data_IF_491462801495
#
_entry.id   IF_491462801495
#
_cell.length_a   1.000
_cell.length_b   1.000
_cell.length_c   1.000
_cell.angle_alpha   90.00
_cell.angle_beta   90.00
_cell.angle_gamma   90.00
#
_symmetry.space_group_name_H-M   'P 1'
#
loop_
_entity.id
_entity.type
_entity.pdbx_description
1 polymer ?
#
# COMPACT_ATOMS: atom_id res chain seq x y z
N UNK A 1 -56.94 26.70 20.36
CA UNK A 1 -55.90 27.68 21.22
C UNK A 1 -54.94 27.49 20.59
N UNK A 2 -54.34 28.68 20.25
CA UNK A 2 -53.01 29.11 19.83
C UNK A 2 -52.43 28.18 18.51
N UNK A 3 -52.43 28.85 16.92
CA UNK A 3 -51.22 29.70 16.82
C UNK A 3 -49.97 28.74 16.36
N UNK A 4 -49.13 28.41 15.43
CA UNK A 4 -49.30 29.82 14.01
C UNK A 4 -47.93 29.40 12.64
N UNK A 5 -48.60 29.31 11.81
CA UNK A 5 -47.58 28.78 10.45
C UNK A 5 -46.58 30.27 10.44
N UNK A 6 -45.94 29.90 9.38
CA UNK A 6 -45.18 29.00 8.23
C UNK A 6 -43.90 29.66 7.70
N UNK A 7 -43.48 28.86 6.69
CA UNK A 7 -41.77 28.61 6.07
C UNK A 7 -41.37 29.77 5.79
N UNK A 8 -40.40 29.76 5.64
CA UNK A 8 -39.38 30.29 4.53
C UNK A 8 -37.91 29.45 4.33
N UNK A 9 -37.26 29.57 3.04
CA UNK A 9 -36.42 29.37 2.54
C UNK A 9 -35.20 30.28 2.92
N UNK A 10 -34.22 29.94 3.52
CA UNK A 10 -32.84 30.93 3.19
C UNK A 10 -31.73 31.00 2.37
N UNK A 11 -31.93 31.97 1.05
CA UNK A 11 -30.98 32.30 0.34
C UNK A 11 -29.72 33.45 0.78
N UNK A 12 -28.91 33.53 0.21
CA UNK A 12 -28.07 34.16 0.55
C UNK A 12 -27.24 35.90 1.24
N UNK A 13 -26.40 35.46 1.57
CA UNK A 13 -25.95 37.11 1.80
C UNK A 13 -26.16 38.34 2.60
N UNK A 14 -24.95 38.49 3.23
CA UNK A 14 -24.55 39.75 4.05
C UNK A 14 -24.31 40.23 5.04
N UNK A 15 -23.60 41.46 5.38
CA UNK A 15 -22.58 42.46 4.70
C UNK A 15 -21.36 42.41 6.19
N UNK A 16 -20.65 43.58 5.25
CA UNK A 16 -19.87 44.70 5.63
C UNK A 16 -18.82 44.64 7.04
N UNK A 17 -17.64 45.20 7.68
CA UNK A 17 -17.44 46.75 6.83
C UNK A 17 -15.79 47.00 7.40
N UNK A 18 -15.79 47.92 6.96
CA UNK A 18 -14.17 49.06 6.88
C UNK A 18 -13.67 48.83 8.04
N UNK A 19 -12.26 49.38 8.13
CA UNK A 19 -11.58 50.30 8.65
C UNK A 19 -10.51 50.90 7.98
N UNK A 20 -10.52 51.62 7.14
CA UNK A 20 -9.36 52.29 6.48
C UNK A 20 -9.35 53.25 7.49
N UNK A 21 -7.79 54.07 7.29
CA UNK A 21 -7.27 55.63 7.59
C UNK A 21 -5.76 55.17 8.10
N UNK A 22 -4.82 55.96 7.73
CA UNK A 22 -4.31 57.07 7.03
C UNK A 22 -2.92 56.65 6.31
N UNK A 23 -2.11 57.20 4.86
CA UNK A 23 -2.00 58.44 4.31
C UNK A 23 -0.58 58.67 5.24
N UNK A 24 0.68 58.82 4.65
CA UNK A 24 0.82 59.76 3.17
C UNK A 24 2.27 59.56 3.11
N UNK A 25 2.76 59.40 1.88
CA UNK A 25 3.27 60.76 1.09
C UNK A 25 4.77 60.45 1.04
N UNK A 26 5.29 60.30 -0.38
CA UNK A 26 6.26 60.83 -0.58
C UNK A 26 7.13 60.34 -2.04
N UNK A 27 6.30 61.19 -3.32
CA UNK A 27 7.12 61.46 -4.48
C UNK A 27 8.34 61.02 -4.97
N UNK A 28 8.18 60.77 -6.93
CA UNK A 28 8.98 61.36 -7.36
C UNK A 28 9.30 59.67 -7.95
N UNK A 29 8.64 59.50 -9.33
CA UNK A 29 9.17 59.90 -10.80
C UNK A 29 10.88 59.31 -11.43
N UNK A 30 10.64 58.25 -12.07
CA UNK A 30 11.24 58.60 -13.25
C UNK A 30 10.82 57.67 -14.04
N UNK A 31 10.61 57.50 -15.68
CA UNK A 31 10.50 57.02 -17.05
C UNK A 31 11.56 55.52 -17.05
N UNK A 32 10.71 54.94 -17.61
CA UNK A 32 10.77 54.03 -19.08
C UNK A 32 10.48 54.56 -20.12
N UNK A 33 11.28 53.90 -21.17
CA UNK A 33 11.52 52.68 -21.49
C UNK A 33 12.96 52.80 -21.94
N UNK A 34 13.24 51.19 -22.48
CA UNK A 34 14.33 50.70 -23.43
C UNK A 34 14.60 49.43 -23.34
N UNK A 35 14.20 48.43 -24.25
CA UNK A 35 13.97 47.16 -24.65
C UNK A 35 15.90 46.85 -24.62
N UNK A 36 16.08 45.47 -23.81
CA UNK A 36 17.00 44.99 -24.12
C UNK A 36 16.44 43.59 -24.35
N UNK A 37 16.50 42.61 -25.19
CA UNK A 37 15.80 40.87 -25.08
C UNK A 37 17.43 40.41 -24.57
N UNK A 38 16.47 39.73 -23.46
CA UNK A 38 17.38 38.42 -23.18
C UNK A 38 16.81 37.09 -23.13
N UNK A 39 16.87 36.25 -23.56
CA UNK A 39 15.91 35.01 -23.88
C UNK A 39 16.46 34.11 -22.58
N UNK A 40 15.18 33.74 -22.50
CA UNK A 40 14.92 32.76 -21.23
C UNK A 40 16.17 31.27 -21.37
N UNK A 41 16.81 31.19 -20.64
CA UNK A 41 17.75 30.36 -20.32
C UNK A 41 16.47 28.71 -19.72
N UNK A 42 16.79 27.63 -20.09
CA UNK A 42 15.98 26.49 -19.91
C UNK A 42 16.75 26.24 -18.53
N UNK A 43 15.97 26.19 -17.11
CA UNK A 43 16.02 25.48 -15.91
C UNK A 43 15.51 24.02 -16.42
N UNK A 44 16.20 23.21 -15.47
CA UNK A 44 16.25 21.61 -16.11
C UNK A 44 14.80 21.36 -15.08
N UNK A 45 14.59 20.18 -15.84
CA UNK A 45 13.49 19.49 -15.10
C UNK A 45 13.41 18.60 -13.73
N UNK A 46 13.11 18.08 -13.09
CA UNK A 46 12.83 17.82 -11.29
C UNK A 46 13.48 16.72 -11.98
N UNK A 47 14.84 16.23 -11.55
CA UNK A 47 15.67 15.25 -11.73
C UNK A 47 14.78 13.65 -11.30
N UNK A 48 13.82 13.03 -11.83
CA UNK A 48 13.67 11.99 -11.81
C UNK A 48 14.32 10.70 -11.31
N UNK A 49 14.77 10.79 -9.98
CA UNK A 49 15.84 9.87 -9.58
C UNK A 49 15.30 8.99 -9.07
N UNK A 50 14.90 7.52 -10.08
CA UNK A 50 14.41 6.45 -10.14
C UNK A 50 15.25 6.27 -8.36
N UNK A 51 14.43 5.86 -7.37
CA UNK A 51 14.63 5.31 -6.29
C UNK A 51 14.60 3.88 -6.33
N UNK A 52 15.90 3.49 -6.62
CA UNK A 52 15.87 1.97 -6.95
C UNK A 52 15.51 1.79 -5.40
N UNK A 53 14.53 0.27 -5.03
CA UNK A 53 14.03 -0.24 -4.11
C UNK A 53 15.63 -0.75 -3.00
N UNK A 54 15.86 0.42 -2.17
CA UNK A 54 17.00 -0.24 -0.84
C UNK A 54 16.82 -1.83 -0.58
N UNK A 55 17.45 -2.48 -1.14
CA UNK A 55 17.60 -3.81 -0.93
C UNK A 55 17.95 -3.87 0.67
N UNK A 56 16.89 -4.72 1.35
CA UNK A 56 16.92 -4.21 3.05
C UNK A 56 18.18 -5.01 3.39
N UNK A 57 18.68 -4.31 4.04
CA UNK A 57 19.88 -4.57 4.64
C UNK A 57 20.02 -6.03 5.68
N UNK A 58 20.73 -6.91 5.03
CA UNK A 58 20.51 -8.50 5.89
C UNK A 58 20.16 -8.81 6.74
N UNK A 59 19.33 -9.35 6.66
CA UNK A 59 19.36 -10.25 7.54
C UNK A 59 20.09 -11.76 7.79
N UNK A 60 20.98 -11.92 8.97
CA UNK A 60 21.85 -13.05 9.50
C UNK A 60 21.69 -14.24 8.87
N UNK A 61 22.59 -14.83 8.44
CA UNK A 61 22.10 -16.34 7.71
C UNK A 61 22.12 -17.00 9.49
N UNK A 62 20.59 -17.44 9.54
CA UNK A 62 20.12 -18.67 10.53
C UNK A 62 20.61 -20.18 10.01
N UNK A 63 21.59 -20.44 10.70
CA UNK A 63 22.18 -21.64 9.92
C UNK A 63 21.34 -23.08 10.51
N UNK A 64 19.81 -22.89 9.84
CA UNK A 64 18.47 -24.24 9.46
C UNK A 64 18.60 -23.50 8.24
N UNK A 65 18.41 -24.86 7.46
CA UNK A 65 18.13 -24.67 6.04
C UNK A 65 16.59 -24.62 5.61
N UNK A 66 16.36 -23.10 6.18
CA UNK A 66 14.80 -22.76 5.56
C UNK A 66 15.39 -21.55 4.70
N UNK A 67 14.82 -21.96 3.17
CA UNK A 67 15.05 -21.95 1.69
C UNK A 67 14.40 -20.15 1.48
N UNK A 68 13.17 -19.96 2.25
CA UNK A 68 12.98 -18.57 2.32
C UNK A 68 12.69 -18.29 3.28
N UNK A 69 13.52 -17.43 4.13
CA UNK A 69 13.88 -17.24 5.91
C UNK A 69 14.81 -16.14 4.84
N UNK A 70 13.54 -14.84 5.58
CA UNK A 70 14.37 -13.52 5.24
C UNK A 70 14.74 -12.80 3.67
N UNK A 71 13.75 -13.48 2.93
CA UNK A 71 13.49 -13.13 1.62
C UNK A 71 12.18 -12.81 1.21
N UNK A 72 12.41 -11.60 0.26
CA UNK A 72 10.81 -11.08 -0.28
C UNK A 72 10.22 -11.70 -1.46
N UNK A 73 9.68 -13.23 -1.53
CA UNK A 73 9.46 -13.85 -2.22
C UNK A 73 7.92 -14.03 -2.70
N UNK A 74 7.81 -14.04 -3.87
CA UNK A 74 6.12 -14.40 -4.54
C UNK A 74 6.41 -16.05 -4.16
N UNK A 75 5.83 -17.18 -3.52
CA UNK A 75 5.63 -18.59 -3.80
C UNK A 75 4.15 -18.84 -4.18
N UNK A 76 4.01 -19.60 -5.01
CA UNK A 76 2.94 -20.43 -4.93
C UNK A 76 2.87 -21.76 -3.64
N UNK A 77 1.34 -22.03 -3.10
CA UNK A 77 0.83 -22.82 -2.19
C UNK A 77 0.56 -24.10 -2.82
N UNK A 78 0.85 -25.63 -3.23
CA UNK A 78 0.17 -26.54 -3.46
C UNK A 78 -0.65 -27.15 -2.20
N UNK A 79 0.05 -27.25 -1.12
CA UNK A 79 -0.61 -27.96 -0.03
C UNK A 79 -0.43 -26.73 1.56
N UNK A 80 -1.12 -27.14 2.62
CA UNK A 80 -0.58 -26.65 3.94
C UNK A 80 -1.35 -27.54 4.70
N UNK A 81 -0.56 -28.02 5.87
CA UNK A 81 -1.21 -28.91 6.83
C UNK A 81 -0.57 -28.43 8.51
N UNK A 82 -0.71 -29.45 9.58
CA UNK A 82 -0.24 -29.42 10.58
C UNK A 82 0.16 -30.95 10.69
N UNK A 83 1.26 -31.28 11.25
CA UNK A 83 1.75 -32.52 11.81
C UNK A 83 2.60 -32.50 12.89
N UNK A 84 2.54 -33.31 13.67
CA UNK A 84 2.97 -33.25 15.41
C UNK A 84 2.69 -31.93 15.46
N UNK A 85 2.42 -31.11 15.90
CA UNK A 85 2.00 -30.06 16.22
C UNK A 85 2.39 -28.81 15.47
N UNK A 86 3.34 -29.02 14.40
CA UNK A 86 4.28 -28.34 13.85
C UNK A 86 3.20 -28.04 12.35
N UNK A 87 3.40 -26.35 11.70
CA UNK A 87 2.24 -25.88 10.23
C UNK A 87 3.58 -26.29 9.31
N UNK A 88 3.39 -27.24 8.60
CA UNK A 88 4.08 -27.15 7.40
C UNK A 88 3.15 -26.48 5.99
N UNK A 89 4.23 -25.98 4.77
CA UNK A 89 3.19 -25.29 3.60
C UNK A 89 4.41 -26.27 2.59
N UNK A 90 3.30 -26.60 1.52
CA UNK A 90 4.57 -26.94 0.18
C UNK A 90 4.30 -26.02 -0.38
N UNK A 91 5.61 -25.48 -1.35
CA UNK A 91 5.50 -23.94 -1.55
C UNK A 91 6.69 -24.60 -2.80
N UNK A 92 6.89 -23.60 -4.13
CA UNK A 92 7.78 -23.25 -4.88
C UNK A 92 7.64 -21.70 -5.60
N UNK A 93 8.88 -21.28 -5.68
CA UNK A 93 9.23 -20.02 -6.05
C UNK A 93 7.79 -19.50 -7.56
N UNK A 94 7.72 -18.56 -7.27
CA UNK A 94 7.04 -17.58 -8.44
C UNK A 94 7.00 -16.18 -9.03
N UNK A 95 6.79 -15.88 -10.33
CA UNK A 95 7.65 -14.33 -10.30
C UNK A 95 6.16 -13.96 -10.64
N UNK A 96 6.72 -12.21 -10.28
CA UNK A 96 5.99 -10.99 -10.30
C UNK A 96 6.49 -10.68 -11.35
N UNK A 97 5.37 -10.02 -12.35
CA UNK A 97 6.05 -9.34 -13.59
C UNK A 97 4.99 -8.03 -14.02
N UNK A 98 5.68 -6.91 -14.77
CA UNK A 98 4.43 -5.77 -14.80
C UNK A 98 4.06 -6.35 -16.17
N UNK A 99 2.73 -6.50 -15.87
CA UNK A 99 1.74 -6.46 -17.36
C UNK A 99 2.43 -5.30 -17.99
N UNK A 100 2.27 -5.45 -19.45
CA UNK A 100 2.75 -4.23 -20.20
C UNK A 100 1.61 -3.53 -20.64
N UNK A 101 0.18 -4.12 -20.84
CA UNK A 101 -0.49 -3.95 -21.53
C UNK A 101 -2.08 -3.46 -20.21
N UNK A 102 -1.86 -3.77 -19.23
CA UNK A 102 -2.40 -2.99 -18.12
C UNK A 102 -1.66 -2.80 -16.92
N UNK A 103 -1.71 -1.75 -16.20
CA UNK A 103 -1.13 -1.08 -14.84
C UNK A 103 -1.49 -2.18 -13.84
N UNK A 104 -1.12 -3.50 -14.04
CA UNK A 104 -1.33 -4.50 -13.16
C UNK A 104 -0.26 -5.49 -12.92
N UNK A 105 -0.11 -6.02 -11.86
CA UNK A 105 0.88 -7.18 -11.91
C UNK A 105 0.50 -8.41 -12.47
N UNK A 106 1.37 -9.71 -13.36
CA UNK A 106 1.26 -10.69 -13.27
C UNK A 106 1.76 -11.87 -12.71
N UNK A 107 1.41 -12.60 -12.03
CA UNK A 107 2.28 -13.96 -10.93
C UNK A 107 1.83 -14.89 -11.78
N UNK A 108 3.27 -15.64 -12.27
CA UNK A 108 3.64 -16.79 -12.99
C UNK A 108 4.17 -17.59 -11.98
N UNK A 109 3.44 -19.01 -11.81
CA UNK A 109 4.28 -19.75 -10.99
C UNK A 109 5.28 -20.65 -11.41
N UNK A 110 6.63 -20.90 -11.03
CA UNK A 110 7.34 -21.56 -11.03
C UNK A 110 6.90 -22.88 -11.85
N UNK A 111 8.24 -23.48 -12.51
CA UNK A 111 7.70 -25.00 -12.92
C UNK A 111 8.63 -25.65 -11.98
N UNK A 112 9.58 -25.99 -11.21
CA UNK A 112 9.92 -26.60 -10.15
C UNK A 112 9.06 -27.54 -9.51
N UNK A 113 9.66 -28.15 -9.02
CA UNK A 113 8.87 -29.39 -7.45
C UNK A 113 8.58 -28.15 -6.35
N UNK A 114 7.67 -28.59 -5.91
CA UNK A 114 7.24 -27.73 -4.50
C UNK A 114 8.03 -28.70 -3.33
N UNK A 115 8.86 -27.46 -2.74
CA UNK A 115 9.37 -27.88 -1.55
C UNK A 115 9.01 -27.82 -0.14
N UNK A 116 8.97 -28.17 1.11
CA UNK A 116 7.97 -28.17 2.17
C UNK A 116 8.59 -27.28 3.19
N UNK A 117 8.03 -26.98 3.27
CA UNK A 117 8.99 -25.80 4.48
C UNK A 117 8.10 -25.27 5.80
N UNK A 118 8.61 -26.19 7.12
CA UNK A 118 8.01 -25.88 8.06
C UNK A 118 7.75 -24.63 8.75
N UNK A 119 7.12 -23.98 9.05
CA UNK A 119 6.82 -22.76 9.49
C UNK A 119 7.27 -22.80 11.22
N UNK A 120 7.52 -21.83 11.74
CA UNK A 120 7.92 -21.45 13.04
C UNK A 120 6.73 -21.43 14.12
N UNK A 121 7.10 -21.99 14.83
CA UNK A 121 5.85 -22.73 15.91
C UNK A 121 5.22 -21.46 16.76
N UNK A 122 5.84 -20.00 16.96
CA UNK A 122 5.48 -18.99 17.28
C UNK A 122 5.36 -17.74 16.30
N UNK A 123 5.37 -18.41 14.82
CA UNK A 123 5.14 -17.53 13.81
C UNK A 123 4.52 -16.48 13.64
N UNK A 124 4.36 -15.37 13.22
CA UNK A 124 2.87 -14.62 12.81
C UNK A 124 3.07 -14.62 11.18
N UNK A 125 1.69 -15.19 10.49
CA UNK A 125 1.44 -14.52 9.20
C UNK A 125 0.64 -13.44 9.01
N UNK A 126 1.05 -12.73 8.33
CA UNK A 126 0.46 -11.36 7.78
C UNK A 126 -1.14 -11.70 6.75
N UNK A 127 -2.09 -11.49 6.73
CA UNK A 127 -3.18 -11.89 6.19
C UNK A 127 -3.37 -10.61 5.84
N UNK A 128 -4.18 -10.69 4.50
CA UNK A 128 -5.33 -9.36 3.77
C UNK A 128 -6.74 -10.42 3.60
N UNK A 129 -7.69 -9.35 3.10
CA UNK A 129 -8.70 -10.04 2.74
C UNK A 129 -8.51 -10.62 1.20
N UNK A 130 -9.27 -11.61 0.38
CA UNK A 130 -10.46 -12.91 1.21
C UNK A 130 -9.61 -13.78 1.92
N UNK A 131 -8.14 -13.71 2.07
CA UNK A 131 -7.77 -14.90 2.80
C UNK A 131 -8.06 -15.14 4.38
N UNK A 132 -8.27 -14.07 4.81
CA UNK A 132 -8.80 -13.94 5.87
C UNK A 132 -10.21 -12.95 6.44
N UNK A 133 -10.67 -13.26 7.55
CA UNK A 133 -12.28 -12.64 7.33
C UNK A 133 -11.69 -11.63 7.65
N UNK A 134 -13.03 -10.21 7.17
CA UNK A 134 -13.28 -9.31 7.33
C UNK A 134 -13.15 -8.74 8.98
N UNK A 135 -12.64 -7.72 9.49
CA UNK A 135 -12.37 -7.44 10.83
C UNK A 135 -12.37 -5.72 11.06
N UNK A 136 -13.72 -5.59 11.56
CA UNK A 136 -14.42 -4.32 12.18
C UNK A 136 -12.89 -3.67 12.32
N UNK A 137 -13.06 -2.11 11.75
CA UNK A 137 -11.93 -1.06 11.84
C UNK A 137 -10.76 -1.35 10.95
N UNK A 138 -10.45 -2.83 10.61
CA UNK A 138 -9.37 -2.83 9.16
C UNK A 138 -10.08 -2.89 7.76
N UNK A 139 -8.86 -1.88 6.95
CA UNK A 139 -9.46 -2.14 5.39
C UNK A 139 -9.26 -3.71 5.04
N UNK A 140 -9.61 -3.82 3.76
CA UNK A 140 -9.57 -5.25 3.48
C UNK A 140 -8.51 -5.55 2.54
N UNK A 141 -7.41 -4.60 2.60
CA UNK A 141 -6.08 -4.87 2.06
C UNK A 141 -4.86 -4.63 3.30
N UNK A 142 -5.27 -4.51 4.56
CA UNK A 142 -4.17 -4.15 5.73
C UNK A 142 -4.19 -5.98 6.33
N UNK A 143 -2.88 -5.95 6.41
CA UNK A 143 -2.58 -6.98 6.57
C UNK A 143 -2.67 -7.21 8.55
N UNK A 144 -3.24 -8.29 8.49
CA UNK A 144 -3.46 -9.23 10.00
C UNK A 144 -2.99 -9.86 10.43
N UNK A 145 -2.37 -10.33 11.62
CA UNK A 145 -1.44 -11.15 11.70
C UNK A 145 -2.08 -12.56 12.28
N UNK A 146 -1.90 -13.73 12.33
CA UNK A 146 -2.97 -14.96 12.08
C UNK A 146 -1.18 -16.11 13.19
N UNK A 147 -2.01 -16.81 13.47
CA UNK A 147 -1.18 -17.73 13.90
C UNK A 147 -1.04 -18.85 12.67
N UNK A 148 0.45 -19.40 12.39
CA UNK A 148 0.60 -20.69 11.48
C UNK A 148 -0.73 -21.57 11.03
N UNK A 149 -1.06 -22.03 12.70
CA UNK A 149 -1.69 -22.99 12.34
C UNK A 149 -3.75 -22.71 11.94
N UNK A 150 -3.67 -21.30 11.98
CA UNK A 150 -4.93 -20.57 11.38
C UNK A 150 -4.83 -20.21 10.23
N UNK A 151 -3.51 -19.57 9.35
CA UNK A 151 -3.48 -19.96 8.36
C UNK A 151 -3.80 -21.28 7.25
N UNK A 152 -3.60 -22.50 7.76
CA UNK A 152 -3.61 -23.86 7.21
C UNK A 152 -5.46 -23.83 7.39
N UNK A 153 -6.39 -23.01 8.78
CA UNK A 153 -7.59 -23.12 8.50
C UNK A 153 -8.07 -22.51 7.54
N UNK A 154 -7.44 -21.27 7.03
CA UNK A 154 -8.42 -20.75 6.23
C UNK A 154 -8.16 -21.26 4.54
N UNK A 155 -6.97 -21.40 4.15
CA UNK A 155 -6.52 -22.21 3.19
C UNK A 155 -7.39 -23.22 2.77
N UNK A 156 -7.82 -24.48 3.91
CA UNK A 156 -8.74 -25.01 3.60
C UNK A 156 -9.99 -24.60 3.28
N UNK A 157 -10.83 -23.52 4.02
CA UNK A 157 -11.68 -22.73 4.29
C UNK A 157 -11.86 -22.36 2.41
N UNK A 158 -10.73 -21.68 1.80
CA UNK A 158 -10.58 -21.27 0.51
C UNK A 158 -10.68 -22.14 -0.84
N UNK A 159 -9.74 -23.45 -0.63
CA UNK A 159 -10.05 -24.25 -1.22
C UNK A 159 -9.63 -25.51 -0.60
N UNK A 160 -10.30 -26.32 -0.11
CA UNK A 160 -10.31 -27.53 0.80
C UNK A 160 -9.10 -28.50 -0.35
N UNK A 161 -8.90 -28.56 -1.55
CA UNK A 161 -7.92 -29.74 -1.80
C UNK A 161 -6.38 -28.92 -1.73
N UNK A 162 -6.24 -28.27 -1.39
CA UNK A 162 -4.78 -27.34 -0.65
C UNK A 162 -4.45 -27.90 0.60
N UNK A 163 -5.83 -28.35 1.23
CA UNK A 163 -5.79 -28.87 2.85
C UNK A 163 -4.93 -30.05 2.80
N UNK A 164 -3.88 -30.65 3.46
CA UNK A 164 -3.70 -31.54 3.71
C UNK A 164 -4.20 -32.19 4.98
N UNK A 165 -4.70 -33.39 5.09
CA UNK A 165 -4.98 -34.51 6.72
C UNK A 165 -4.86 -35.43 6.22
#
# INVERSE_FOLDING_TARGET
>A
VKSAGPAASGAKASPSARADDRADDRTGDRADPVRKSAAPAPSPAPDRRTAAPTASKGTSATTGNAPFAGTAQFVTISRAWTDNGRTYLAVRPARKEINPRFDTWEITPGTGPFTTVPMADDGRVLLAVPVRDEVAGKSRAEPVAHSPARLVTLIGRLDPTLSGG
#
